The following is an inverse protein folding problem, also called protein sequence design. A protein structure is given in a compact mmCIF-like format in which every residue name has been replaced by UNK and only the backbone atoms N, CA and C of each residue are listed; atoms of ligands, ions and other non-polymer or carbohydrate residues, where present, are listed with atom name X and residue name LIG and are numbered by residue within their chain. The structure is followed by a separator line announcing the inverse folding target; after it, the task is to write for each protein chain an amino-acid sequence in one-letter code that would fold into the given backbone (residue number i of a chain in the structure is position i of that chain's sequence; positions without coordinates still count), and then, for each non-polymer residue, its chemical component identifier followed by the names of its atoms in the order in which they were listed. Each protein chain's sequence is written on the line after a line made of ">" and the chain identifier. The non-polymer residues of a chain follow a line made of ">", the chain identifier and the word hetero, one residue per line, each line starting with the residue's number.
data_IF_306323113765
#
_entry.id   IF_306323113765
#
_cell.length_a   1.000
_cell.length_b   1.000
_cell.length_c   1.000
_cell.angle_alpha   90.00
_cell.angle_beta   90.00
_cell.angle_gamma   90.00
#
_symmetry.space_group_name_H-M   'P 1'
#
loop_
_entity.id
_entity.type
_entity.pdbx_description
1 polymer ?
#
# COMPACT_ATOMS: atom_id res chain seq x y z
N UNK A 1 -9.47 -6.98 -24.80
CA UNK A 1 -7.84 -7.27 -24.33
C UNK A 1 -7.77 -6.09 -22.82
N UNK A 2 -8.74 -5.97 -22.15
CA UNK A 2 -8.66 -4.85 -20.41
C UNK A 2 -8.78 -5.53 -19.44
N UNK A 3 -9.27 -6.88 -19.20
CA UNK A 3 -9.79 -7.07 -17.98
C UNK A 3 -9.24 -8.22 -16.90
N UNK A 4 -7.86 -8.71 -17.57
CA UNK A 4 -7.01 -9.51 -17.08
C UNK A 4 -6.13 -8.38 -15.67
N UNK A 5 -6.08 -7.12 -16.28
CA UNK A 5 -4.71 -6.43 -15.82
C UNK A 5 -5.53 -5.64 -14.98
N UNK A 6 -7.12 -5.49 -14.63
CA UNK A 6 -7.65 -4.94 -13.84
C UNK A 6 -7.89 -5.82 -12.43
N UNK A 7 -7.48 -6.76 -12.14
CA UNK A 7 -7.81 -7.65 -11.58
C UNK A 7 -6.28 -8.11 -10.70
N UNK A 8 -5.32 -7.62 -11.25
CA UNK A 8 -3.85 -8.03 -10.63
C UNK A 8 -3.76 -6.59 -9.66
N UNK A 9 -4.26 -5.21 -10.30
CA UNK A 9 -4.61 -3.95 -10.08
C UNK A 9 -5.12 -3.68 -8.78
N UNK A 10 -6.12 -4.63 -8.56
CA UNK A 10 -7.35 -4.77 -7.77
C UNK A 10 -6.68 -5.16 -6.14
N UNK A 11 -6.02 -6.48 -6.57
CA UNK A 11 -5.33 -7.26 -5.47
C UNK A 11 -4.04 -6.19 -4.95
N UNK A 12 -3.37 -5.64 -5.41
CA UNK A 12 -2.16 -4.73 -4.82
C UNK A 12 -2.52 -3.83 -3.83
N UNK A 13 -3.51 -3.53 -4.61
CA UNK A 13 -4.26 -1.72 -3.67
C UNK A 13 -5.04 -3.04 -2.93
N UNK A 14 -5.56 -3.94 -2.64
CA UNK A 14 -6.25 -4.77 -0.86
C UNK A 14 -5.05 -5.06 -0.77
N UNK A 15 -3.65 -5.05 -1.17
CA UNK A 15 -2.72 -5.75 0.02
C UNK A 15 -2.35 -4.75 0.38
N UNK A 16 -1.88 -3.34 -0.65
CA UNK A 16 -1.17 -2.06 0.09
C UNK A 16 -2.02 -1.50 1.16
N UNK A 17 -3.33 -1.87 1.23
CA UNK A 17 -4.17 -1.25 2.36
C UNK A 17 -5.08 -2.03 2.85
N UNK A 18 -4.28 -3.27 3.13
CA UNK A 18 -5.27 -4.11 3.98
C UNK A 18 -5.40 -3.59 5.70
N UNK A 19 -6.18 -4.38 6.77
CA UNK A 19 -5.82 -3.71 8.16
C UNK A 19 -4.83 -4.47 8.83
N UNK A 20 -4.14 -5.36 8.19
CA UNK A 20 -3.00 -6.58 8.56
C UNK A 20 -1.62 -5.46 8.82
N UNK A 21 -1.50 -4.31 7.61
CA UNK A 21 -0.36 -3.97 7.46
C UNK A 21 -0.48 -2.54 8.54
N UNK A 22 0.30 -2.77 9.64
CA UNK A 22 0.81 -1.41 10.85
C UNK A 22 1.09 -0.19 9.89
N UNK A 23 1.96 -0.42 9.20
CA UNK A 23 2.37 0.94 8.47
C UNK A 23 2.25 0.93 6.79
N UNK A 24 2.74 2.14 6.17
CA UNK A 24 2.43 2.34 5.01
C UNK A 24 4.09 1.65 3.78
N UNK A 25 3.11 0.60 3.56
CA UNK A 25 4.29 0.04 2.49
C UNK A 25 4.92 0.83 1.48
N UNK A 26 5.93 1.72 1.68
CA UNK A 26 6.71 2.65 0.13
C UNK A 26 6.55 1.48 -1.33
N UNK A 27 7.18 0.22 -0.75
CA UNK A 27 7.25 -0.62 -2.14
C UNK A 27 6.25 -0.89 -2.73
N UNK A 28 5.27 -1.37 -2.13
CA UNK A 28 4.03 -1.83 -2.68
C UNK A 28 3.32 -0.60 -3.46
N UNK A 29 3.44 0.86 -2.42
CA UNK A 29 2.79 2.49 -3.31
C UNK A 29 3.08 2.42 -4.29
N UNK A 30 4.85 2.75 -4.59
CA UNK A 30 5.49 2.50 -5.69
C UNK A 30 5.39 1.93 -6.72
N UNK A 31 4.84 0.40 -6.42
CA UNK A 31 4.46 -0.42 -7.89
C UNK A 31 3.51 -0.50 -8.11
N UNK A 32 2.44 0.17 -7.53
CA UNK A 32 1.13 0.50 -7.78
C UNK A 32 1.02 1.45 -8.99
N UNK A 33 1.57 2.78 -8.46
CA UNK A 33 2.05 4.28 -9.45
C UNK A 33 2.43 3.66 -10.00
N UNK A 34 3.82 3.08 -10.20
CA UNK A 34 4.51 2.47 -11.57
C UNK A 34 3.68 1.79 -12.66
N UNK A 35 2.80 0.69 -11.69
CA UNK A 35 2.03 -0.10 -13.04
C UNK A 35 0.72 0.87 -13.54
N UNK A 36 0.61 1.96 -13.01
CA UNK A 36 -0.37 2.95 -13.52
C UNK A 36 0.05 4.36 -14.42
N UNK A 37 0.94 4.19 -13.94
CA UNK A 37 1.62 5.28 -14.82
C UNK A 37 1.69 5.61 -16.26
N UNK A 38 1.76 4.65 -16.73
CA UNK A 38 1.48 4.84 -18.45
C UNK A 38 -0.06 4.65 -18.89
N UNK A 39 -1.47 4.03 -18.30
CA UNK A 39 -2.58 3.53 -18.16
C UNK A 39 -3.62 4.65 -18.00
N UNK A 40 -4.13 5.39 -18.46
CA UNK A 40 -5.38 5.94 -18.00
C UNK A 40 -6.53 5.07 -17.28
N UNK A 41 -6.92 4.29 -17.89
CA UNK A 41 -7.97 3.41 -17.29
C UNK A 41 -7.36 2.73 -16.20
N UNK A 42 -6.41 2.01 -16.44
CA UNK A 42 -5.83 1.95 -14.79
C UNK A 42 -5.70 3.24 -13.64
N UNK A 43 -5.66 4.14 -13.84
CA UNK A 43 -5.82 5.26 -12.64
C UNK A 43 -6.90 5.53 -12.71
N UNK A 44 -7.94 6.14 -13.18
CA UNK A 44 -9.64 5.50 -13.12
C UNK A 44 -9.87 4.78 -12.21
N UNK A 45 -9.56 3.42 -12.51
CA UNK A 45 -9.76 1.98 -11.57
C UNK A 45 -8.89 2.52 -9.83
N UNK A 46 -7.97 2.44 -10.04
CA UNK A 46 -7.40 3.11 -8.51
C UNK A 46 -7.70 4.41 -8.53
N UNK A 47 -7.90 5.27 -8.93
CA UNK A 47 -8.91 6.33 -7.48
C UNK A 47 -10.15 6.08 -7.65
N UNK A 48 -11.03 4.95 -8.29
CA UNK A 48 -12.11 4.47 -7.71
C UNK A 48 -12.19 3.76 -6.65
N UNK A 49 -10.91 2.71 -6.98
CA UNK A 49 -10.61 1.70 -5.45
C UNK A 49 -10.42 2.31 -4.35
N UNK A 50 -9.78 3.14 -3.95
CA UNK A 50 -9.13 4.40 -3.19
C UNK A 50 -10.38 4.60 -2.56
N UNK A 51 -11.32 5.69 -3.96
CA UNK A 51 -12.36 5.71 -2.66
C UNK A 51 -13.56 5.04 -2.02
N UNK A 52 -13.42 4.10 -2.93
CA UNK A 52 -14.08 2.61 -1.95
C UNK A 52 -13.09 2.55 -0.73
N UNK A 53 -12.42 2.41 -0.32
CA UNK A 53 -11.39 2.13 0.73
C UNK A 53 -11.43 3.07 1.81
N UNK A 54 -11.97 4.44 1.74
CA UNK A 54 -11.86 5.54 2.43
C UNK A 54 -13.01 5.41 2.86
N UNK A 55 -14.13 4.91 2.60
CA UNK A 55 -15.25 4.69 2.92
C UNK A 55 -15.56 3.32 4.23
N UNK A 56 -14.42 2.49 4.01
CA UNK A 56 -14.53 1.32 5.21
C UNK A 56 -14.41 1.77 6.52
N UNK A 57 -14.63 1.26 7.38
CA UNK A 57 -15.00 1.35 8.63
C UNK A 57 -13.65 1.41 9.45
N UNK A 58 -12.71 0.42 8.93
CA UNK A 58 -11.70 0.15 9.63
C UNK A 58 -10.95 1.16 9.40
N UNK A 59 -9.76 2.20 10.47
CA UNK A 59 -8.91 3.28 10.10
C UNK A 59 -8.15 2.77 9.90
N UNK A 60 -7.22 1.30 10.21
CA UNK A 60 -5.84 1.22 9.23
C UNK A 60 -6.36 1.34 7.97
N UNK A 61 -7.45 0.79 7.29
CA UNK A 61 -7.48 0.78 5.85
C UNK A 61 -7.50 2.49 5.04
N UNK A 62 -8.63 3.14 5.53
CA UNK A 62 -8.74 4.50 5.86
C UNK A 62 -7.16 5.31 5.48
N UNK A 63 -6.40 4.83 6.99
CA UNK A 63 -5.07 5.61 6.70
C UNK A 63 -4.10 5.21 5.82
N UNK A 64 -4.02 3.61 5.45
CA UNK A 64 -3.29 3.39 4.44
C UNK A 64 -3.69 3.84 2.91
N UNK A 65 -4.99 3.96 2.99
CA UNK A 65 -5.97 4.54 1.57
C UNK A 65 -5.33 5.85 1.71
N UNK A 66 -5.17 6.80 2.02
CA UNK A 66 -4.55 8.12 2.37
C UNK A 66 -3.73 8.61 2.32
N UNK A 67 -2.46 7.84 2.06
CA UNK A 67 -1.22 7.71 2.07
C UNK A 67 -1.24 7.16 0.84
N UNK A 68 -1.28 6.28 0.50
CA UNK A 68 -1.54 5.61 -1.07
C UNK A 68 -1.95 6.21 -2.12
N UNK A 69 -3.14 7.58 -1.73
CA UNK A 69 -4.09 8.55 -2.26
C UNK A 69 -3.08 10.01 -2.84
N UNK A 70 -2.60 9.95 -1.83
CA UNK A 70 -1.09 11.26 -1.79
C UNK A 70 -0.68 11.04 -2.51
N UNK A 71 0.01 10.16 -2.51
CA UNK A 71 1.61 9.62 -3.19
C UNK A 71 0.85 9.61 -4.76
N UNK A 72 -0.55 9.17 -5.10
CA UNK A 72 -0.97 9.02 -6.38
C UNK A 72 -1.03 9.98 -7.01
N UNK A 73 -1.57 11.19 -6.47
CA UNK A 73 -2.03 12.81 -6.51
C UNK A 73 -0.68 13.17 -7.22
N UNK A 74 0.17 13.30 -6.49
CA UNK A 74 1.48 13.84 -6.34
C UNK A 74 2.44 13.28 -7.52
N UNK A 75 2.30 11.73 -7.52
CA UNK A 75 3.21 10.90 -8.69
C UNK A 75 2.35 11.15 -10.16
N UNK A 76 1.39 10.80 -9.96
CA UNK A 76 0.36 10.37 -11.08
C UNK A 76 -0.30 11.57 -12.30
N UNK A 77 -0.16 12.72 -11.56
CA UNK A 77 -0.83 13.60 -11.88
C UNK A 77 -2.12 13.83 -13.09
N UNK A 78 -1.65 14.83 -13.56
CA UNK A 78 -3.02 14.84 -14.93
C UNK A 78 -4.31 13.86 -14.83
N UNK A 79 -4.74 12.65 -15.37
CA UNK A 79 -5.06 12.26 -15.72
C UNK A 79 -5.96 11.63 -14.52
N UNK A 80 -5.02 11.13 -13.46
CA UNK A 80 -5.00 10.62 -12.23
C UNK A 80 -6.15 11.64 -11.48
N UNK A 81 -5.49 13.09 -11.33
CA UNK A 81 -6.10 13.87 -10.75
C UNK A 81 -7.45 14.23 -10.93
N UNK A 82 -7.34 14.43 -12.34
CA UNK A 82 -8.98 14.01 -13.14
C UNK A 82 -9.83 13.20 -12.53
N UNK A 83 -9.16 12.43 -12.26
CA UNK A 83 -10.53 11.09 -11.88
C UNK A 83 -10.86 11.90 -10.42
N UNK A 84 -10.50 12.31 -9.70
CA UNK A 84 -10.60 12.77 -8.40
C UNK A 84 -11.03 14.31 -8.23
N UNK A 85 -11.45 14.99 -9.49
CA UNK A 85 -12.48 15.95 -9.63
C UNK A 85 -13.79 15.48 -9.99
N UNK A 86 -13.86 14.87 -9.01
CA UNK A 86 -15.93 14.59 -8.53
C UNK A 86 -16.63 14.68 -7.47
N UNK A 87 -17.57 15.53 -7.19
CA UNK A 87 -18.19 16.22 -6.48
C UNK A 87 -18.18 14.74 -5.16
N UNK A 88 -18.77 13.49 -5.42
CA UNK A 88 -18.58 12.65 -5.03
C UNK A 88 -17.35 11.82 -4.36
N UNK A 89 -16.29 12.02 -4.73
CA UNK A 89 -14.45 11.83 -4.05
C UNK A 89 -14.89 12.94 -3.20
N UNK A 90 -14.57 14.21 -3.72
CA UNK A 90 -14.61 15.22 -2.70
C UNK A 90 -15.11 14.98 -0.93
N UNK A 91 -16.60 14.30 -1.11
CA UNK A 91 -17.84 14.62 -0.26
C UNK A 91 -16.80 13.58 0.48
N UNK A 92 -16.76 12.53 0.24
CA UNK A 92 -15.43 11.38 0.74
C UNK A 92 -13.73 12.02 1.56
N UNK A 93 -13.88 12.45 0.71
CA UNK A 93 -12.24 13.65 1.20
C UNK A 93 -12.74 14.74 2.49
N UNK A 94 -14.07 15.16 2.71
CA UNK A 94 -14.08 15.74 3.34
C UNK A 94 -14.22 15.26 4.35
N UNK A 95 -15.77 14.38 4.65
CA UNK A 95 -15.87 12.77 6.00
C UNK A 95 -14.87 12.49 6.33
N UNK A 96 -13.55 12.09 5.65
CA UNK A 96 -12.43 11.59 6.47
C UNK A 96 -11.63 12.74 7.10
N UNK A 97 -11.79 13.96 6.23
CA UNK A 97 -10.59 15.18 7.25
C UNK A 97 -11.91 15.97 8.28
N UNK A 98 -13.20 15.64 8.19
CA UNK A 98 -13.58 16.45 9.68
C UNK A 98 -13.97 15.30 10.66
N UNK A 99 -13.06 13.82 10.05
CA UNK A 99 -12.76 12.80 11.52
C UNK A 99 -12.19 12.93 13.24
N UNK A 100 -13.37 13.61 13.84
CA UNK A 100 -12.66 14.06 15.16
C UNK A 100 -11.65 13.46 16.20
N UNK A 101 -11.47 12.54 16.02
CA UNK A 101 -10.80 10.93 16.53
C UNK A 101 -9.37 10.73 16.10
N UNK A 102 -8.56 11.40 14.94
CA UNK A 102 -7.87 11.20 14.31
C UNK A 102 -7.07 12.52 13.76
N UNK A 103 -6.04 12.80 14.23
CA UNK A 103 -5.03 13.81 14.20
C UNK A 103 -4.40 13.82 12.59
N UNK A 104 -3.79 12.54 12.14
CA UNK A 104 -2.81 12.42 11.61
C UNK A 104 -3.74 12.08 10.11
N UNK A 105 -4.87 10.97 10.26
CA UNK A 105 -5.48 10.85 8.91
C UNK A 105 -6.11 12.48 8.36
N UNK A 106 -6.74 13.04 9.43
CA UNK A 106 -7.21 14.45 9.07
C UNK A 106 -6.63 15.71 8.32
N UNK A 107 -4.93 15.36 9.23
CA UNK A 107 -4.11 16.90 8.84
C UNK A 107 -3.59 16.06 7.42
N UNK A 108 -3.47 15.17 7.28
CA UNK A 108 -3.10 14.76 5.68
C UNK A 108 -3.83 14.48 4.77
N UNK A 109 -5.02 13.81 5.29
CA UNK A 109 -6.57 14.47 4.39
C UNK A 109 -6.26 16.42 3.75
N UNK A 110 -6.13 17.12 5.02
CA UNK A 110 -5.77 18.42 4.59
C UNK A 110 -5.00 18.95 3.56
N UNK A 111 -4.05 18.24 3.80
CA UNK A 111 -2.77 18.45 3.24
C UNK A 111 -3.02 18.09 2.00
N UNK A 112 -3.44 16.91 1.55
CA UNK A 112 -4.31 16.68 -0.03
C UNK A 112 -5.04 17.53 -0.29
N UNK A 113 -5.91 17.96 0.27
CA UNK A 113 -6.69 18.90 -0.28
C UNK A 113 -6.66 20.04 -0.35
N UNK A 114 -5.80 20.69 -0.03
CA UNK A 114 -4.70 22.10 -0.05
C UNK A 114 -3.94 21.48 -1.20
N UNK A 115 -2.99 20.79 -1.68
CA UNK A 115 -1.79 20.18 -2.50
C UNK A 115 -2.82 20.36 -4.05
N UNK A 116 -3.99 19.92 -3.99
CA UNK A 116 -4.96 19.65 -4.79
C UNK A 116 -5.64 21.03 -5.62
N UNK A 117 -5.77 21.71 -4.29
CA UNK A 117 -6.10 23.37 -4.23
C UNK A 117 -5.33 24.39 -4.82
N UNK A 118 -3.87 24.07 -4.82
CA UNK A 118 -2.59 25.08 -5.15
C UNK A 118 -2.15 24.50 -6.28
N UNK A 119 -2.26 23.23 -6.64
CA UNK A 119 -1.48 22.67 -8.43
C UNK A 119 -3.06 22.47 -9.55
N UNK A 120 -3.88 22.16 -8.79
CA UNK A 120 -4.95 22.12 -10.05
C UNK A 120 -5.91 23.09 -10.11
N UNK A 121 -5.38 24.41 -9.92
CA UNK A 121 -6.53 25.33 -9.92
C UNK A 121 -7.07 25.13 -10.98
N UNK A 122 -7.73 24.73 -12.24
CA UNK A 122 -8.81 24.63 -13.09
C UNK A 122 -9.89 23.55 -12.38
N UNK A 123 -9.21 23.02 -11.79
CA UNK A 123 -10.65 22.31 -10.97
C UNK A 123 -11.36 23.10 -9.93
N UNK A 124 -12.12 23.79 -10.13
CA UNK A 124 -12.95 24.47 -9.03
C UNK A 124 -13.36 23.79 -8.43
N UNK A 125 -13.70 22.65 -8.24
CA UNK A 125 -14.17 21.31 -7.09
C UNK A 125 -12.91 21.16 -5.60
N UNK A 126 -11.62 21.73 -5.94
CA UNK A 126 -11.25 21.65 -5.15
C UNK A 126 -10.90 23.54 -4.44
N UNK A 127 -10.65 23.58 -5.21
CA UNK A 127 -11.09 24.84 -4.24
C UNK A 127 -12.61 25.64 -3.59
N UNK A 128 -13.49 24.81 -3.98
CA UNK A 128 -14.99 24.86 -2.88
C UNK A 128 -14.59 23.66 -1.98
N UNK A 129 -14.10 22.63 -2.27
CA UNK A 129 -13.84 22.05 -1.23
C UNK A 129 -12.94 22.48 -0.04
N UNK A 130 -12.20 22.79 -0.25
CA UNK A 130 -10.84 23.90 0.68
C UNK A 130 -12.19 24.74 1.23
N UNK A 131 -12.81 25.73 0.40
CA UNK A 131 -13.39 26.96 0.81
C UNK A 131 -14.42 26.40 2.23
N UNK A 132 -15.20 25.64 2.08
CA UNK A 132 -16.42 24.31 2.45
C UNK A 132 -15.73 24.34 3.72
N UNK A 133 -14.08 23.87 3.66
CA UNK A 133 -13.99 23.28 5.22
C UNK A 133 -13.11 24.40 6.06
N UNK A 134 -12.85 25.66 5.31
CA UNK A 134 -12.51 26.84 5.97
C UNK A 134 -13.48 27.57 7.02
N UNK A 135 -14.67 27.31 6.02
CA UNK A 135 -16.26 27.94 6.56
C UNK A 135 -16.58 27.18 7.68
N UNK A 136 -16.10 26.01 7.88
CA UNK A 136 -16.60 25.13 9.09
C UNK A 136 -15.27 25.06 10.31
N UNK A 137 -14.22 26.64 9.99
CA UNK A 137 -13.66 26.22 11.08
C UNK A 137 -12.51 25.23 11.29
N UNK A 138 -12.00 24.59 10.53
CA UNK A 138 -11.04 23.62 9.91
C UNK A 138 -9.63 24.54 9.35
N UNK A 139 -8.62 24.59 10.42
CA UNK A 139 -7.40 25.49 10.45
C UNK A 139 -6.52 24.32 9.21
N UNK A 140 -5.94 24.46 8.54
CA UNK A 140 -4.97 23.86 7.46
C UNK A 140 -3.70 24.41 8.05
N UNK A 141 -3.17 23.52 8.83
CA UNK A 141 -1.15 23.64 9.44
C UNK A 141 -0.56 23.66 8.24
N UNK A 142 0.30 24.54 8.39
CA UNK A 142 1.61 24.14 7.64
C UNK A 142 2.33 22.44 7.31
N UNK A 143 2.58 22.47 6.39
CA UNK A 143 3.05 20.81 6.16
C UNK A 143 4.60 20.66 6.87
N UNK A 144 4.97 20.23 7.76
CA UNK A 144 6.61 20.07 8.22
C UNK A 144 7.43 19.25 7.40
N UNK A 145 6.92 18.56 6.75
CA UNK A 145 7.58 16.96 6.80
C UNK A 145 8.27 17.06 4.78
N UNK A 146 7.93 17.75 3.74
CA UNK A 146 8.67 17.96 2.74
C UNK A 146 9.00 19.20 1.84
N UNK A 147 9.80 19.86 2.84
CA UNK A 147 11.02 20.76 2.80
C UNK A 147 12.11 20.40 1.60
N UNK A 148 11.66 20.57 0.34
CA UNK A 148 12.66 20.29 -0.45
C UNK A 148 12.77 20.67 -1.61
N UNK A 149 12.98 22.01 -2.02
CA UNK A 149 13.08 22.24 -3.28
C UNK A 149 12.05 23.82 -3.73
N UNK A 150 12.87 24.89 -2.95
CA UNK A 150 12.83 26.39 -3.42
C UNK A 150 12.76 26.70 -4.63
N UNK A 151 12.08 28.06 -5.11
CA UNK A 151 12.34 29.46 -5.48
C UNK A 151 11.38 29.77 -5.79
N UNK A 152 10.91 30.78 -4.75
CA UNK A 152 10.15 31.79 -5.54
C UNK A 152 10.39 32.96 -4.40
N UNK A 153 11.47 33.84 -4.55
CA UNK A 153 12.16 34.93 -4.33
C UNK A 153 11.94 35.81 -3.06
N UNK A 154 12.27 36.02 -1.89
CA UNK A 154 12.24 37.41 -1.05
C UNK A 154 13.86 37.87 -0.59
N UNK A 155 13.55 39.12 -1.32
CA UNK A 155 14.79 39.82 -1.26
C UNK A 155 15.23 40.36 0.38
N UNK A 156 16.35 40.42 0.86
CA UNK A 156 17.45 41.73 1.13
C UNK A 156 18.33 41.10 2.47
N UNK A 157 19.51 41.94 1.76
CA UNK A 157 20.59 42.41 3.08
C UNK A 157 21.85 41.40 3.47
N UNK A 158 22.96 41.49 2.70
CA UNK A 158 24.12 41.71 2.73
C UNK A 158 24.20 41.74 4.59
N UNK A 159 25.26 40.91 4.98
CA UNK A 159 26.53 41.36 5.55
C UNK A 159 27.37 40.44 5.41
N UNK A 160 28.53 40.54 5.14
CA UNK A 160 30.02 40.35 4.88
C UNK A 160 30.81 39.78 6.58
N UNK A 161 31.69 39.45 7.31
CA UNK A 161 32.89 38.88 6.37
C UNK A 161 33.50 37.84 7.51
N UNK A 162 34.50 37.10 6.91
CA UNK A 162 36.40 36.18 7.64
C UNK A 162 36.26 35.50 8.96
N UNK A 163 36.75 34.20 7.73
CA UNK A 163 37.89 33.50 8.80
C UNK A 163 37.82 33.42 10.31
N UNK A 164 38.32 32.07 10.55
CA UNK A 164 39.62 31.44 10.63
C UNK A 164 39.52 30.16 11.19
N UNK A 165 40.68 29.33 10.63
CA UNK A 165 41.12 27.73 11.48
C UNK A 165 41.78 28.05 12.30
N UNK A 166 41.63 27.25 13.16
CA UNK A 166 43.01 26.04 12.60
C UNK A 166 42.81 25.06 13.36
N UNK A 167 43.58 23.54 12.81
CA UNK A 167 44.60 22.45 12.86
C UNK A 167 44.92 21.96 13.90
N UNK A 168 44.57 20.51 13.99
CA UNK A 168 45.71 19.13 14.91
C UNK A 168 44.75 17.98 13.97
N UNK A 169 45.55 17.07 13.13
CA UNK A 169 46.21 15.99 13.56
C UNK A 169 46.51 15.08 14.24
N UNK A 170 46.24 14.11 14.87
CA UNK A 170 46.62 12.85 13.52
C UNK A 170 46.45 11.18 14.12
N UNK A 171 46.14 10.66 13.25
CA UNK A 171 46.96 8.91 13.61
C UNK A 171 45.97 8.33 12.47
N UNK A 172 46.45 7.65 11.56
CA UNK A 172 46.08 6.64 10.67
C UNK A 172 45.35 5.12 11.86
N UNK A 173 44.65 4.31 10.82
CA UNK A 173 45.22 3.24 10.65
C UNK A 173 43.96 1.92 10.02
N UNK A 174 44.66 1.63 8.86
CA UNK A 174 43.97 1.32 7.45
C UNK A 174 43.18 -0.11 8.20
N UNK A 175 42.27 -0.75 7.30
CA UNK A 175 42.04 -1.59 6.94
C UNK A 175 40.41 -2.26 5.96
N UNK A 176 40.49 -2.79 5.25
CA UNK A 176 40.02 -3.17 4.33
C UNK A 176 39.08 -4.53 4.52
N UNK A 177 38.09 -4.97 4.31
CA UNK A 177 37.51 -6.21 3.94
C UNK A 177 37.82 -7.29 4.76
N UNK A 178 36.66 -8.06 5.00
CA UNK A 178 36.15 -9.02 4.41
C UNK A 178 34.49 -9.83 4.55
N UNK A 179 34.13 -9.83 3.63
CA UNK A 179 32.43 -10.80 3.43
C UNK A 179 32.71 -11.99 4.58
N UNK A 180 31.52 -12.13 5.41
CA UNK A 180 31.18 -13.40 6.08
C UNK A 180 29.88 -13.84 6.12
N UNK A 181 29.46 -14.63 5.15
CA UNK A 181 29.15 -15.71 4.96
C UNK A 181 28.22 -16.32 6.18
N UNK A 182 27.23 -16.79 5.29
CA UNK A 182 26.07 -18.02 5.70
C UNK A 182 26.72 -18.89 6.90
N UNK A 183 25.94 -18.40 7.89
CA UNK A 183 25.61 -19.55 9.15
C UNK A 183 24.57 -20.48 8.56
N UNK A 184 24.50 -21.29 7.87
CA UNK A 184 23.75 -22.60 8.55
C UNK A 184 24.02 -23.30 9.25
N UNK A 185 23.11 -22.87 10.20
CA UNK A 185 23.40 -23.84 11.45
C UNK A 185 22.31 -25.08 11.20
N UNK A 186 23.08 -26.74 11.04
CA UNK A 186 22.69 -27.19 10.41
C UNK A 186 21.62 -27.84 12.11
N UNK A 187 20.81 -27.27 11.75
CA UNK A 187 19.67 -27.60 13.08
C UNK A 187 19.28 -29.26 12.55
N UNK A 188 19.42 -30.12 13.24
CA UNK A 188 18.22 -31.29 13.23
C UNK A 188 17.38 -30.94 13.35
N UNK A 189 16.78 -30.57 12.26
CA UNK A 189 14.89 -30.36 12.47
C UNK A 189 14.94 -31.79 12.48
N UNK A 190 13.46 -31.85 13.77
CA UNK A 190 12.72 -33.22 13.86
C UNK A 190 12.26 -33.75 12.79
N UNK A 191 11.88 -34.88 12.92
CA UNK A 191 11.00 -35.06 11.21
C UNK A 191 9.86 -34.65 11.39
N UNK A 192 9.46 -34.84 12.47
CA UNK A 192 7.91 -33.94 12.89
C UNK A 192 8.12 -32.68 12.28
N UNK A 193 9.12 -31.58 12.13
CA UNK A 193 9.15 -30.43 11.58
C UNK A 193 9.22 -30.48 9.75
N UNK A 194 10.17 -31.20 9.54
CA UNK A 194 10.29 -31.89 8.31
C UNK A 194 9.08 -32.01 7.48
N UNK A 195 8.06 -32.86 7.72
CA UNK A 195 7.17 -33.16 7.80
C UNK A 195 5.90 -31.87 7.44
N UNK A 196 6.38 -31.05 8.33
CA UNK A 196 5.37 -29.54 8.59
C UNK A 196 6.02 -28.50 7.37
N UNK A 197 7.49 -28.76 7.08
CA UNK A 197 8.15 -27.75 6.22
C UNK A 197 7.64 -28.38 4.63
N UNK A 198 7.61 -29.48 4.37
CA UNK A 198 7.11 -30.35 3.55
C UNK A 198 5.35 -29.69 2.52
N UNK A 199 4.61 -30.06 4.04
CA UNK A 199 3.77 -29.24 3.87
C UNK A 199 3.13 -28.14 3.81
N UNK A 200 4.13 -27.31 4.09
CA UNK A 200 4.22 -25.82 3.71
C UNK A 200 4.56 -25.35 2.60
N UNK A 201 5.56 -26.16 2.03
CA UNK A 201 6.19 -26.16 0.09
C UNK A 201 4.69 -26.52 -0.38
N UNK A 202 3.90 -27.88 -0.17
CA UNK A 202 3.07 -28.02 -0.90
C UNK A 202 1.59 -27.03 -0.71
N UNK A 203 1.28 -26.28 0.63
CA UNK A 203 0.41 -25.47 -0.03
C UNK A 203 1.00 -24.07 -0.55
N UNK A 204 2.17 -23.73 -0.84
CA UNK A 204 2.91 -22.65 -1.43
C UNK A 204 3.15 -23.04 -2.70
N UNK A 205 3.18 -24.54 -3.25
CA UNK A 205 2.52 -24.33 -4.82
C UNK A 205 1.37 -24.10 -4.55
N UNK A 206 0.43 -24.54 -4.34
CA UNK A 206 -0.93 -24.43 -3.96
C UNK A 206 -1.70 -23.27 -4.29
N UNK A 207 -0.98 -22.39 -3.73
CA UNK A 207 -1.22 -20.70 -3.18
C UNK A 207 -0.71 -20.42 -4.36
N UNK A 208 0.88 -21.13 -5.21
CA UNK A 208 1.13 -20.25 -6.52
C UNK A 208 0.15 -20.41 -7.82
N UNK A 209 -0.36 -21.62 -7.58
CA UNK A 209 -0.89 -22.07 -8.76
C UNK A 209 -2.33 -21.89 -8.63
N UNK A 210 -2.91 -21.71 -7.62
CA UNK A 210 -4.36 -20.77 -7.52
C UNK A 210 -4.23 -19.32 -7.99
N UNK A 211 -2.92 -18.78 -7.50
CA UNK A 211 -2.60 -17.59 -7.84
C UNK A 211 -2.46 -17.28 -9.42
N UNK A 212 -1.89 -18.16 -9.98
CA UNK A 212 -1.37 -18.18 -11.50
C UNK A 212 -2.59 -18.68 -12.39
N UNK A 213 -4.19 -19.55 -11.74
CA UNK A 213 -5.29 -19.85 -12.18
C UNK A 213 -6.05 -18.45 -11.76
N UNK A 214 -6.01 -17.92 -11.12
CA UNK A 214 -6.90 -16.34 -10.94
C UNK A 214 -6.46 -15.61 -11.63
N UNK A 215 -4.88 -15.29 -11.47
CA UNK A 215 -4.31 -14.55 -13.08
C UNK A 215 -4.74 -14.45 -14.52
N UNK A 216 -4.57 -16.04 -14.86
CA UNK A 216 -4.67 -16.51 -16.03
C UNK A 216 -6.36 -16.76 -16.87
N UNK A 217 -7.31 -16.45 -15.70
CA UNK A 217 -8.75 -16.26 -16.46
C UNK A 217 -9.31 -15.59 -17.19
N UNK A 218 -9.96 -15.62 -17.61
CA UNK A 218 -10.55 -14.62 -18.86
C UNK A 218 -11.50 -14.14 -18.29
N UNK A 219 -11.55 -12.55 -19.14
CA UNK A 219 -12.77 -11.27 -18.94
C UNK A 219 -14.16 -11.65 -18.90
N UNK A 220 -14.77 -12.70 -19.02
CA UNK A 220 -16.22 -12.75 -18.84
C UNK A 220 -16.58 -14.38 -18.22
N UNK A 221 -15.31 -15.21 -17.65
CA UNK A 221 -15.22 -16.02 -16.70
C UNK A 221 -15.30 -15.98 -15.46
N UNK A 222 -16.42 -15.78 -14.72
CA UNK A 222 -17.21 -15.74 -13.30
C UNK A 222 -15.66 -17.03 -12.81
N UNK A 223 -15.30 -16.47 -11.74
CA UNK A 223 -14.38 -17.48 -11.21
C UNK A 223 -15.20 -18.57 -10.56
N UNK A 224 -16.50 -18.84 -10.47
CA UNK A 224 -17.54 -19.51 -10.22
C UNK A 224 -17.87 -20.25 -10.81
N UNK A 225 -17.76 -20.03 -12.54
CA UNK A 225 -17.56 -21.23 -13.28
C UNK A 225 -16.64 -22.47 -13.84
N UNK A 226 -15.30 -21.93 -12.89
CA UNK A 226 -13.90 -22.33 -12.79
C UNK A 226 -14.19 -23.62 -11.90
N UNK A 227 -14.89 -25.04 -11.88
CA UNK A 227 -14.50 -25.85 -10.88
C UNK A 227 -13.15 -26.35 -10.31
N UNK A 228 -12.14 -26.11 -10.90
CA UNK A 228 -10.75 -26.15 -10.41
C UNK A 228 -10.48 -25.14 -9.84
N UNK A 229 -10.76 -23.98 -10.10
CA UNK A 229 -10.76 -22.52 -8.83
C UNK A 229 -11.44 -22.69 -7.60
N UNK A 230 -12.70 -23.22 -7.90
CA UNK A 230 -13.19 -23.65 -6.54
C UNK A 230 -12.82 -24.94 -5.82
N UNK A 231 -12.44 -26.04 -5.96
CA UNK A 231 -11.92 -26.53 -5.64
C UNK A 231 -10.45 -26.30 -4.82
N UNK A 232 -9.17 -25.70 -5.40
CA UNK A 232 -8.06 -25.22 -5.13
C UNK A 232 -8.45 -23.80 -3.91
N UNK A 233 -9.75 -23.04 -4.12
CA UNK A 233 -9.92 -21.85 -3.09
C UNK A 233 -10.07 -23.36 -2.08
N UNK A 234 -11.44 -24.04 -2.19
CA UNK A 234 -11.80 -25.01 -0.71
C UNK A 234 -10.44 -25.32 0.16
N UNK A 235 -9.50 -26.17 -0.48
CA UNK A 235 -8.25 -26.35 -0.29
C UNK A 235 -7.44 -25.36 0.38
N UNK A 236 -7.42 -23.96 0.07
CA UNK A 236 -6.88 -23.16 0.27
C UNK A 236 -7.51 -23.01 1.72
N UNK A 237 -8.46 -22.75 1.92
CA UNK A 237 -9.32 -22.83 3.24
C UNK A 237 -8.75 -23.56 3.98
N UNK A 238 -8.72 -24.86 3.70
CA UNK A 238 -8.37 -25.70 4.59
C UNK A 238 -7.00 -25.83 4.99
N UNK A 239 -6.08 -25.38 4.22
CA UNK A 239 -5.07 -25.36 4.78
C UNK A 239 -4.66 -23.56 5.66
N UNK A 240 -5.53 -22.94 5.50
CA UNK A 240 -5.63 -21.81 6.25
C UNK A 240 -6.16 -22.38 7.50
N UNK A 241 -7.22 -23.40 8.11
CA UNK A 241 -7.52 -23.65 9.23
C UNK A 241 -6.41 -24.75 9.55
N UNK A 242 -5.93 -25.46 8.94
CA UNK A 242 -4.39 -26.36 9.50
C UNK A 242 -3.37 -25.35 10.14
N UNK A 243 -3.23 -24.34 9.21
CA UNK A 243 -1.86 -23.32 9.39
C UNK A 243 -2.32 -22.61 11.34
N UNK A 244 -3.82 -22.15 10.82
CA UNK A 244 -3.90 -21.51 12.08
C UNK A 244 -4.21 -22.66 13.38
N UNK A 245 -4.54 -23.88 13.42
CA UNK A 245 -3.54 -24.52 14.17
C UNK A 245 -2.21 -25.01 14.52
N UNK A 246 -1.48 -25.09 13.64
CA UNK A 246 -0.01 -24.48 13.70
C UNK A 246 0.27 -23.99 14.32
N UNK A 247 0.24 -23.16 14.07
CA UNK A 247 0.57 -21.55 14.97
C UNK A 247 0.22 -21.80 16.17
N UNK A 248 -0.04 -22.17 17.03
CA UNK A 248 -0.46 -22.52 18.25
C UNK A 248 -0.02 -23.68 18.92
N UNK A 249 0.51 -24.65 18.15
CA UNK A 249 1.57 -25.84 18.38
C UNK A 249 2.73 -25.83 18.18
N UNK A 250 3.33 -25.10 17.54
CA UNK A 250 4.92 -25.20 16.88
C UNK A 250 5.41 -23.91 17.77
N UNK A 251 6.15 -24.90 18.76
CA UNK A 251 6.94 -24.34 19.39
C UNK A 251 8.31 -23.55 18.98
N UNK A 252 9.06 -24.04 17.88
CA UNK A 252 10.01 -23.75 16.94
C UNK A 252 9.87 -22.02 15.95
N UNK A 253 10.65 -21.32 16.53
CA UNK A 253 10.68 -20.11 16.22
C UNK A 253 10.98 -19.70 14.32
N UNK A 254 11.71 -20.68 14.18
CA UNK A 254 11.66 -20.74 12.90
C UNK A 254 10.70 -21.23 11.26
N UNK A 255 10.39 -22.37 12.17
CA UNK A 255 9.18 -22.75 11.89
C UNK A 255 7.78 -21.79 12.31
N UNK A 256 7.45 -21.55 13.26
CA UNK A 256 6.67 -20.63 13.34
C UNK A 256 6.48 -19.41 12.80
N UNK A 257 8.07 -18.51 11.94
CA UNK A 257 8.00 -17.72 10.92
C UNK A 257 7.71 -18.28 9.67
N UNK A 258 7.76 -19.30 9.28
CA UNK A 258 7.59 -20.03 7.94
C UNK A 258 5.81 -20.15 7.74
N UNK A 259 5.19 -20.70 8.71
CA UNK A 259 3.61 -21.10 8.77
C UNK A 259 2.95 -19.55 9.07
N UNK A 260 4.01 -18.62 9.46
CA UNK A 260 2.81 -17.20 9.60
C UNK A 260 3.28 -16.45 8.31
N UNK A 261 4.25 -16.64 7.83
CA UNK A 261 4.66 -16.17 6.13
C UNK A 261 3.41 -17.13 5.07
N UNK A 262 3.27 -18.23 5.15
CA UNK A 262 2.59 -19.20 4.06
C UNK A 262 1.25 -18.70 4.47
N UNK A 263 0.71 -18.47 5.90
CA UNK A 263 -0.89 -17.76 6.44
C UNK A 263 -0.83 -16.73 5.81
N UNK A 264 0.12 -15.57 6.04
CA UNK A 264 -0.58 -14.18 5.42
C UNK A 264 -0.30 -14.57 3.78
N UNK A 265 -0.04 -15.45 3.52
CA UNK A 265 0.08 -15.92 1.60
C UNK A 265 -1.21 -16.27 1.47
N UNK A 266 -1.61 -17.59 2.39
CA UNK A 266 -2.87 -17.83 2.07
C UNK A 266 -3.88 -17.10 2.15
N UNK A 267 -3.94 -16.03 3.09
CA UNK A 267 -5.28 -15.07 3.71
C UNK A 267 -5.19 -14.01 2.48
N UNK A 268 -4.34 -14.00 1.49
CA UNK A 268 -4.02 -12.74 1.18
C UNK A 268 -4.76 -13.19 -0.07
N UNK A 269 -4.81 -14.61 -0.44
CA UNK A 269 -4.91 -15.20 -2.06
C UNK A 269 -6.61 -15.58 -1.90
N UNK A 270 -6.82 -16.02 -0.68
CA UNK A 270 -8.08 -15.81 0.14
C UNK A 270 -8.97 -14.41 -0.26
N UNK A 271 -8.82 -13.48 -0.01
CA UNK A 271 -9.39 -12.35 -0.29
C UNK A 271 -8.88 -11.81 -1.46
N UNK A 272 -8.03 -11.86 -1.91
CA UNK A 272 -8.00 -12.38 -3.55
C UNK A 272 -9.62 -12.38 -4.33
N UNK A 273 -9.34 -14.09 -4.18
CA UNK A 273 -10.98 -14.65 -4.71
C UNK A 273 -11.69 -13.79 -4.21
N UNK A 274 -11.80 -13.63 -2.72
CA UNK A 274 -13.02 -13.04 -2.57
C UNK A 274 -13.42 -11.63 -2.91
N UNK A 275 -12.51 -10.54 -3.21
CA UNK A 275 -12.70 -10.00 -4.63
C UNK A 275 -13.13 -10.04 -5.56
N UNK A 276 -12.60 -10.76 -6.27
CA UNK A 276 -12.86 -10.78 -7.54
C UNK A 276 -14.25 -11.43 -7.41
N UNK A 277 -15.12 -12.15 -6.82
CA UNK A 277 -16.29 -12.45 -6.83
C UNK A 277 -17.17 -11.52 -5.97
N UNK A 278 -16.69 -10.01 -5.92
CA UNK A 278 -17.68 -8.62 -5.38
C UNK A 278 -17.88 -8.00 -7.03
N UNK A 279 -19.07 -7.41 -7.06
CA UNK A 279 -19.34 -7.26 -7.99
C UNK A 279 -18.70 -5.42 -7.85
N UNK A 280 -18.28 -4.64 -9.19
CA UNK A 280 -17.98 -3.39 -9.05
C UNK A 280 -18.87 -2.59 -8.44
N UNK A 281 -18.35 -1.99 -7.39
CA UNK A 281 -19.43 -0.74 -7.24
C UNK A 281 -19.92 -0.04 -7.66
N UNK A 282 -21.43 -0.31 -8.24
CA UNK A 282 -21.86 0.90 -8.84
C UNK A 282 -21.98 2.65 -8.48
#
# INVERSE_FOLDING_TARGET
>A
MSSKMTNRLFYLIHEATSETEHEPNMKKNLSIIDRCSKSPFKQKDLAQELKCRLKKKNLTIRFLSIVLLDMCAKNLKGTFVKNLNQKSYMKVLRQVATWKTQTELSERTLALIRYLKNNYSEYKIFSKTFQTLLHKGINFREDPEFGGGLNEKQLSKKVKTNNTQPKRTTNTTNNTFTSTRNNHQNHIIPEELKKVIQDLDVIKETVNLLTQLLLALEPNEKVQSNPLITELVENVKKFRQQLQGLIIEVSDEYVLKLVLETNDQVNNLIRYHTLMLKPNCK
#
